data_IF_090983347439
#
_entry.id   IF_090983347439
#
_cell.length_a   1.000
_cell.length_b   1.000
_cell.length_c   1.000
_cell.angle_alpha   90.00
_cell.angle_beta   90.00
_cell.angle_gamma   90.00
#
_symmetry.space_group_name_H-M   'P 1'
#
loop_
_entity.id
_entity.type
_entity.pdbx_description
1 polymer ?
#
# COMPACT_ATOMS: atom_id res chain seq x y z
N UNK A 1 22.91 7.74 10.28
CA UNK A 1 22.47 6.17 10.88
C UNK A 1 23.16 5.31 9.56
N UNK A 2 23.94 4.50 10.30
CA UNK A 2 24.98 3.62 9.85
C UNK A 2 23.67 2.06 9.82
N UNK A 3 23.89 0.88 8.97
CA UNK A 3 23.19 0.25 8.87
C UNK A 3 23.18 -0.61 10.23
N UNK A 4 24.46 -1.05 11.30
CA UNK A 4 23.96 -1.38 12.14
C UNK A 4 23.34 -0.67 13.14
N UNK A 5 23.74 0.53 13.40
CA UNK A 5 22.60 1.22 14.02
C UNK A 5 21.02 0.85 13.70
N UNK A 6 20.78 1.09 12.33
CA UNK A 6 19.51 0.46 11.99
C UNK A 6 19.22 -1.33 12.39
N UNK A 7 19.95 -1.90 11.92
CA UNK A 7 19.61 -3.00 12.73
C UNK A 7 19.49 -3.03 14.25
N UNK A 8 20.28 -2.84 14.79
CA UNK A 8 20.26 -2.62 16.18
C UNK A 8 18.74 -1.79 16.83
N UNK A 9 18.35 -0.84 16.42
CA UNK A 9 17.55 -0.05 16.40
C UNK A 9 16.23 -0.92 16.29
N UNK A 10 16.13 -1.47 15.26
CA UNK A 10 15.11 -2.39 14.90
C UNK A 10 14.66 -3.91 15.70
N UNK A 11 15.98 -4.12 15.80
CA UNK A 11 15.69 -5.18 16.90
C UNK A 11 15.36 -5.07 18.36
N UNK A 12 15.92 -3.60 18.70
CA UNK A 12 15.50 -3.16 19.84
C UNK A 12 13.83 -2.93 20.35
N UNK A 13 13.25 -2.99 19.20
CA UNK A 13 12.34 -2.18 19.09
C UNK A 13 10.95 -2.92 18.29
N UNK A 14 11.69 -3.74 17.36
CA UNK A 14 10.35 -4.58 16.79
C UNK A 14 10.07 -5.67 16.86
N UNK A 15 8.66 -6.68 16.87
CA UNK A 15 8.85 -8.17 17.06
C UNK A 15 9.42 -8.81 15.86
N UNK A 16 10.43 -9.36 16.17
CA UNK A 16 11.45 -10.30 15.09
C UNK A 16 10.64 -11.13 14.37
N UNK A 17 8.95 -10.70 13.87
CA UNK A 17 8.47 -11.95 12.60
C UNK A 17 8.42 -12.44 11.87
N UNK A 18 9.58 -11.40 11.28
CA UNK A 18 10.31 -12.00 9.47
C UNK A 18 11.82 -11.87 9.46
N UNK A 19 11.91 -13.00 8.52
CA UNK A 19 13.58 -12.86 8.67
C UNK A 19 13.97 -12.09 6.95
N UNK A 20 14.84 -10.97 7.73
CA UNK A 20 15.11 -9.87 6.78
C UNK A 20 15.99 -10.20 6.41
N UNK A 21 16.54 -10.19 4.54
CA UNK A 21 17.97 -9.91 4.16
C UNK A 21 18.88 -8.92 4.76
N UNK A 22 19.83 -9.15 4.99
CA UNK A 22 20.83 -8.47 5.26
C UNK A 22 21.42 -6.77 4.45
N UNK A 23 20.12 -6.21 4.22
CA UNK A 23 20.04 -4.94 3.06
C UNK A 23 19.97 -3.75 3.65
N UNK A 24 19.63 -2.92 3.29
CA UNK A 24 19.50 -1.44 4.17
C UNK A 24 18.54 -1.02 2.73
N UNK A 25 17.26 -0.35 2.84
CA UNK A 25 17.24 0.40 1.94
C UNK A 25 16.89 1.36 1.58
N UNK A 26 17.68 3.11 1.13
CA UNK A 26 17.27 4.07 1.74
C UNK A 26 16.59 4.79 0.49
N UNK A 27 16.36 4.70 -0.43
CA UNK A 27 15.39 5.33 -1.34
C UNK A 27 15.37 4.48 -2.98
N UNK A 28 14.89 5.00 -3.59
CA UNK A 28 14.27 4.15 -5.17
C UNK A 28 14.12 5.26 -6.02
N UNK A 29 14.12 4.63 -7.39
CA UNK A 29 13.54 5.17 -8.62
C UNK A 29 13.11 4.38 -9.40
N UNK A 30 12.21 4.60 -9.84
CA UNK A 30 11.73 3.26 -10.93
C UNK A 30 11.91 2.21 -10.21
N UNK A 31 12.53 0.90 -11.22
CA UNK A 31 12.86 -0.30 -10.77
C UNK A 31 14.09 -0.25 -9.69
N UNK A 32 15.07 0.88 -9.73
CA UNK A 32 16.31 1.12 -9.11
C UNK A 32 16.07 1.36 -7.41
N UNK A 33 16.58 0.48 -6.37
CA UNK A 33 16.93 0.27 -5.22
C UNK A 33 18.57 0.98 -4.96
N UNK A 34 18.39 1.66 -3.96
CA UNK A 34 20.51 2.30 -3.03
C UNK A 34 19.61 2.03 -2.23
N UNK A 35 20.78 1.34 -1.27
CA UNK A 35 21.55 1.02 0.45
C UNK A 35 22.08 2.79 0.61
N UNK A 36 22.32 2.65 1.76
CA UNK A 36 23.05 3.64 3.04
C UNK A 36 24.29 3.67 2.23
N UNK A 37 24.72 2.59 1.58
CA UNK A 37 26.25 2.89 1.29
C UNK A 37 26.36 3.48 -0.46
N UNK A 38 25.37 3.57 -0.83
CA UNK A 38 25.38 3.81 -2.71
C UNK A 38 25.21 2.37 -3.50
N UNK A 39 25.18 1.13 -2.88
CA UNK A 39 24.95 0.56 -3.91
C UNK A 39 23.70 0.29 -4.05
N UNK A 40 23.40 -0.26 -5.84
CA UNK A 40 22.36 -0.37 -6.20
C UNK A 40 21.55 -1.87 -6.25
N UNK A 41 20.71 -1.87 -6.82
CA UNK A 41 19.90 -3.00 -6.51
C UNK A 41 18.84 -2.97 -7.77
N UNK A 42 18.25 -3.77 -8.44
CA UNK A 42 16.92 -4.14 -9.37
C UNK A 42 16.30 -4.53 -8.96
N UNK A 43 14.58 -3.98 -8.26
CA UNK A 43 13.52 -4.67 -7.69
C UNK A 43 12.56 -5.30 -8.95
N UNK A 44 12.94 -6.52 -8.85
CA UNK A 44 12.04 -7.53 -9.13
C UNK A 44 10.48 -7.34 -8.31
N UNK A 45 10.69 -7.39 -6.96
CA UNK A 45 9.31 -7.96 -6.01
C UNK A 45 8.63 -6.40 -5.88
N UNK A 46 8.81 -5.50 -6.30
CA UNK A 46 7.94 -4.31 -6.33
C UNK A 46 7.23 -4.43 -4.75
N UNK A 47 8.15 -4.38 -3.92
CA UNK A 47 7.24 -4.32 -2.34
C UNK A 47 6.20 -5.63 -2.57
N UNK A 48 6.24 -6.75 -2.99
CA UNK A 48 5.35 -7.61 -3.10
C UNK A 48 3.76 -6.95 -3.77
N UNK A 49 4.46 -6.64 -5.15
CA UNK A 49 3.48 -6.15 -6.22
C UNK A 49 2.76 -4.65 -5.31
N UNK A 50 3.24 -3.76 -4.66
CA UNK A 50 2.37 -2.83 -4.28
C UNK A 50 3.11 -1.49 -4.97
N UNK A 51 4.53 -1.43 -5.43
CA UNK A 51 5.03 -0.42 -6.36
C UNK A 51 5.06 -0.71 -7.80
N UNK A 52 3.64 -1.16 -7.87
CA UNK A 52 3.71 -1.45 -9.76
C UNK A 52 3.78 -0.01 -10.53
N UNK A 53 3.67 1.53 -9.61
CA UNK A 53 4.14 2.44 -10.81
C UNK A 53 5.94 2.97 -10.47
N UNK A 54 6.52 2.44 -9.82
CA UNK A 54 8.00 2.21 -9.16
C UNK A 54 8.12 3.66 -8.19
N UNK A 55 9.19 3.35 -8.14
CA UNK A 55 9.71 4.54 -7.03
C UNK A 55 9.95 5.60 -7.85
N UNK A 56 9.82 6.45 -6.53
CA UNK A 56 9.80 8.31 -7.12
C UNK A 56 9.18 8.64 -7.79
N UNK A 57 7.84 7.85 -8.27
CA UNK A 57 6.77 8.79 -9.47
C UNK A 57 6.28 10.02 -8.80
N UNK A 58 6.90 10.79 -9.01
CA UNK A 58 6.41 12.63 -9.13
C UNK A 58 4.57 12.74 -8.82
N UNK A 59 4.17 11.96 -10.28
CA UNK A 59 2.41 12.34 -10.14
C UNK A 59 1.85 11.92 -9.03
N UNK A 60 2.13 10.43 -9.04
CA UNK A 60 1.71 9.51 -7.96
C UNK A 60 1.80 10.44 -6.76
N UNK A 61 3.18 10.56 -6.25
CA UNK A 61 3.29 12.19 -4.80
C UNK A 61 2.62 12.88 -4.61
N UNK A 62 2.32 13.54 -6.31
CA UNK A 62 1.66 14.64 -6.26
C UNK A 62 0.61 14.47 -6.21
N UNK A 63 -0.51 13.65 -6.53
CA UNK A 63 -1.81 13.25 -6.55
C UNK A 63 -1.83 13.13 -4.65
N UNK A 64 -1.23 12.20 -4.08
CA UNK A 64 -1.30 12.20 -2.79
C UNK A 64 -1.27 13.45 -2.08
N UNK A 65 -0.20 14.55 -2.33
CA UNK A 65 -0.08 15.19 -1.15
C UNK A 65 -0.99 16.47 -2.05
N UNK A 66 -1.81 16.68 -2.80
CA UNK A 66 -2.23 17.67 -3.26
C UNK A 66 -4.04 16.99 -2.73
N UNK A 67 -4.28 16.06 -2.49
CA UNK A 67 -5.37 15.19 -2.05
C UNK A 67 -5.32 15.39 -0.12
N UNK A 68 -4.12 15.18 0.12
CA UNK A 68 -3.70 15.63 1.64
C UNK A 68 -3.88 16.78 2.32
N UNK A 69 -3.51 17.64 1.42
CA UNK A 69 -3.94 19.15 1.88
C UNK A 69 -5.50 19.45 1.70
N UNK A 70 -5.87 18.82 0.97
CA UNK A 70 -7.67 19.09 0.46
C UNK A 70 -8.30 18.48 1.66
N UNK A 71 -8.59 17.01 1.32
CA UNK A 71 -9.03 16.22 2.52
C UNK A 71 -8.62 15.08 2.64
N UNK A 72 -7.68 14.94 3.99
CA UNK A 72 -6.85 13.08 4.41
C UNK A 72 -7.87 12.39 4.66
N UNK A 73 -8.82 12.86 5.15
CA UNK A 73 -9.95 11.27 6.02
C UNK A 73 -11.08 11.99 5.91
N UNK A 74 -12.22 11.43 6.11
CA UNK A 74 -13.59 11.85 6.16
C UNK A 74 -14.10 10.28 6.33
N UNK A 75 -14.83 10.01 7.56
CA UNK A 75 -15.63 8.41 7.55
C UNK A 75 -16.20 8.55 6.34
N UNK A 76 -16.89 7.02 6.62
CA UNK A 76 -18.19 6.09 5.74
C UNK A 76 -19.48 7.01 5.85
N UNK A 77 -19.50 7.45 7.17
CA UNK A 77 -20.50 8.13 7.03
C UNK A 77 -20.86 9.55 6.84
N UNK A 78 -20.30 10.03 5.52
CA UNK A 78 -20.07 10.99 4.55
C UNK A 78 -19.74 10.58 2.94
N UNK A 79 -20.59 11.32 2.31
CA UNK A 79 -20.08 11.07 0.61
C UNK A 79 -18.45 11.73 0.05
N UNK A 80 -17.56 11.02 -0.34
CA UNK A 80 -16.63 11.79 -1.11
C UNK A 80 -16.06 11.42 -2.46
N UNK A 81 -15.91 12.07 -3.15
CA UNK A 81 -15.55 12.15 -4.69
C UNK A 81 -14.60 11.09 -4.91
N UNK A 82 -13.07 10.73 -4.19
CA UNK A 82 -12.11 10.02 -4.69
C UNK A 82 -13.30 8.55 -4.07
N UNK A 83 -13.46 8.28 -3.24
CA UNK A 83 -14.31 7.25 -3.41
C UNK A 83 -15.25 6.66 -4.51
N UNK A 84 -16.26 7.53 -4.48
CA UNK A 84 -17.06 6.90 -5.50
C UNK A 84 -16.52 6.84 -6.90
N UNK A 85 -15.47 8.07 -7.29
CA UNK A 85 -14.53 7.43 -8.59
C UNK A 85 -13.65 6.55 -9.00
N UNK A 86 -13.21 5.99 -7.52
CA UNK A 86 -12.56 5.00 -7.66
C UNK A 86 -13.28 3.83 -7.61
N UNK A 87 -14.35 3.61 -6.76
CA UNK A 87 -15.62 2.19 -7.10
C UNK A 87 -15.93 2.14 -8.45
N UNK A 88 -16.18 3.45 -8.93
CA UNK A 88 -16.92 3.83 -10.55
C UNK A 88 -15.69 3.20 -11.45
N UNK A 89 -14.91 3.19 -11.26
CA UNK A 89 -13.57 3.52 -12.47
C UNK A 89 -13.31 1.79 -12.05
N UNK A 90 -13.50 0.90 -10.85
CA UNK A 90 -12.85 -0.07 -10.93
C UNK A 90 -14.32 -1.66 -11.25
N UNK A 91 -15.44 -0.95 -10.91
CA UNK A 91 -16.67 -1.79 -11.63
C UNK A 91 -16.64 -1.66 -13.04
N UNK A 92 -16.74 -1.04 -13.64
CA UNK A 92 -16.78 -0.53 -14.85
C UNK A 92 -15.15 -1.65 -15.78
N UNK A 93 -14.03 -1.55 -14.96
CA UNK A 93 -13.00 -2.74 -15.76
C UNK A 93 -13.72 -3.71 -14.97
N UNK A 94 -13.74 -4.05 -13.94
CA UNK A 94 -13.92 -5.14 -13.79
C UNK A 94 -15.58 -6.30 -14.09
N UNK A 95 -16.02 -5.47 -14.23
CA UNK A 95 -17.82 -5.94 -14.29
C UNK A 95 -18.42 -6.29 -13.50
N UNK A 96 -17.95 -5.56 -12.62
CA UNK A 96 -18.88 -6.01 -10.84
C UNK A 96 -19.96 -5.25 -10.78
N UNK A 97 -20.74 -5.46 -10.05
CA UNK A 97 -21.69 -3.79 -9.67
C UNK A 97 -21.67 -3.46 -8.60
N UNK A 98 -20.97 -3.38 -8.15
CA UNK A 98 -19.86 -2.90 -6.68
C UNK A 98 -18.62 -3.08 -6.10
N UNK A 99 -18.14 -2.20 -5.42
CA UNK A 99 -16.83 -2.38 -5.00
C UNK A 99 -16.66 -2.18 -3.33
N UNK A 100 -16.65 -2.95 -2.40
CA UNK A 100 -15.87 -2.33 -0.83
C UNK A 100 -14.87 -2.75 -0.54
N UNK A 101 -14.40 -1.33 0.02
CA UNK A 101 -12.81 -0.91 0.35
C UNK A 101 -12.59 -1.56 1.74
N UNK A 102 -11.69 -1.98 2.12
CA UNK A 102 -10.69 -2.06 3.45
C UNK A 102 -9.50 -2.20 3.25
N UNK A 103 -9.37 -2.08 4.91
CA UNK A 103 -7.62 -1.36 4.79
C UNK A 103 -6.56 -2.41 3.93
N UNK A 104 -6.76 -3.77 4.35
CA UNK A 104 -6.05 -4.62 3.90
C UNK A 104 -6.74 -6.20 3.12
N UNK A 105 -6.00 -6.91 3.17
CA UNK A 105 -6.40 -8.44 2.37
C UNK A 105 -7.42 -9.24 3.54
N UNK A 106 -7.24 -9.18 4.42
CA UNK A 106 -7.57 -9.76 6.21
C UNK A 106 -9.45 -9.17 6.24
N UNK A 107 -9.21 -7.71 5.92
CA UNK A 107 -10.69 -7.56 6.08
C UNK A 107 -11.49 -7.51 4.61
N UNK A 108 -10.95 -7.63 3.49
CA UNK A 108 -11.82 -7.57 2.62
C UNK A 108 -12.17 -9.07 2.55
N UNK A 109 -11.10 -10.15 2.80
CA UNK A 109 -11.86 -11.54 3.03
C UNK A 109 -12.82 -11.37 4.00
N UNK A 110 -12.63 -11.06 5.12
CA UNK A 110 -13.72 -11.31 6.67
C UNK A 110 -14.88 -10.44 5.56
N UNK A 111 -15.10 -9.26 4.70
CA UNK A 111 -16.01 -8.72 4.11
C UNK A 111 -16.73 -10.13 3.15
N UNK A 112 -16.01 -10.54 2.63
CA UNK A 112 -16.50 -11.17 1.40
C UNK A 112 -17.09 -12.28 2.27
N UNK A 113 -16.43 -13.18 2.78
CA UNK A 113 -17.23 -13.87 3.92
C UNK A 113 -18.57 -13.54 4.74
N UNK A 114 -18.28 -12.56 5.12
CA UNK A 114 -20.04 -12.10 5.72
C UNK A 114 -21.02 -11.70 4.50
N UNK A 115 -20.33 -11.24 3.64
CA UNK A 115 -21.52 -11.38 2.54
C UNK A 115 -21.89 -12.70 1.79
N UNK A 116 -21.20 -13.76 1.47
CA UNK A 116 -21.84 -14.48 1.46
C UNK A 116 -22.16 -15.31 2.42
N UNK A 117 -22.43 -15.62 2.99
CA UNK A 117 -23.33 -15.81 4.16
C UNK A 117 -24.49 -14.96 4.57
N UNK A 118 -24.63 -13.78 4.06
CA UNK A 118 -25.60 -13.04 4.58
C UNK A 118 -26.80 -13.32 3.19
N UNK A 119 -26.01 -13.41 1.88
CA UNK A 119 -26.69 -14.04 0.61
C UNK A 119 -27.03 -15.07 0.69
N UNK A 120 -27.04 -16.24 1.59
CA UNK A 120 -27.20 -17.27 1.15
C UNK A 120 -28.30 -17.89 2.50
N UNK A 121 -28.59 -16.61 2.99
CA UNK A 121 -29.50 -16.40 4.12
C UNK A 121 -30.93 -16.18 4.11
N UNK A 122 -30.75 -14.74 3.06
CA UNK A 122 -32.14 -13.86 2.04
C UNK A 122 -32.57 -15.28 0.71
#
# INVERSE_FOLDING_TARGET
MTFDELKALDHAHTLQTYGRFDVDVDHGQGATLWDLAGRTYIDFTSGIGVCSVGYGNEKWARAIYDQALTLGHISNLFYSQPYARLAGALCARSGMAAAFFGNSGAEANEGLLKLARKYSHD
#
